data_IF_731389309234
#
_entry.id   IF_731389309234
#
_cell.length_a   1.000
_cell.length_b   1.000
_cell.length_c   1.000
_cell.angle_alpha   90.00
_cell.angle_beta   90.00
_cell.angle_gamma   90.00
#
_symmetry.space_group_name_H-M   'P 1'
#
loop_
_entity.id
_entity.type
_entity.pdbx_description
1 polymer ?
#
# COMPACT_ATOMS: atom_id res chain seq x y z
N UNK A 1 40.73 -35.17 -28.28
CA UNK A 1 40.18 -34.06 -27.34
C UNK A 1 38.51 -33.70 -27.43
N UNK A 2 37.83 -34.36 -26.57
CA UNK A 2 36.30 -34.47 -26.60
C UNK A 2 36.02 -33.90 -25.29
N UNK A 3 34.87 -32.73 -26.07
CA UNK A 3 34.39 -31.70 -25.01
C UNK A 3 33.07 -32.64 -24.82
N UNK A 4 32.85 -32.65 -23.63
CA UNK A 4 31.37 -33.52 -23.02
C UNK A 4 30.74 -32.22 -23.17
N UNK A 5 29.02 -32.13 -23.51
CA UNK A 5 27.77 -31.29 -23.27
C UNK A 5 27.25 -31.95 -22.07
N UNK A 6 27.05 -30.55 -21.19
CA UNK A 6 26.52 -31.34 -19.86
C UNK A 6 25.17 -30.65 -19.84
N UNK A 7 24.12 -31.32 -20.38
CA UNK A 7 22.98 -30.62 -20.59
C UNK A 7 21.82 -30.70 -19.20
N UNK A 8 21.75 -29.31 -18.98
CA UNK A 8 21.39 -29.34 -17.20
C UNK A 8 19.68 -29.63 -17.76
N UNK A 9 18.89 -30.68 -17.11
CA UNK A 9 18.49 -31.41 -16.73
C UNK A 9 17.55 -31.28 -15.65
N UNK A 10 16.22 -30.31 -15.90
CA UNK A 10 15.43 -29.37 -15.44
C UNK A 10 14.51 -30.05 -14.16
N UNK A 11 14.45 -29.65 -12.92
CA UNK A 11 13.94 -30.28 -11.84
C UNK A 11 12.47 -31.06 -11.86
N UNK A 12 11.83 -30.12 -12.50
CA UNK A 12 10.62 -31.09 -13.12
C UNK A 12 10.77 -32.27 -14.04
N UNK A 13 11.71 -32.96 -14.22
CA UNK A 13 11.28 -34.03 -14.91
C UNK A 13 11.76 -35.39 -13.70
N UNK A 14 11.95 -35.90 -12.52
CA UNK A 14 12.05 -36.37 -11.75
C UNK A 14 11.30 -37.09 -10.88
N UNK A 15 9.74 -36.53 -11.36
CA UNK A 15 8.81 -37.12 -10.54
C UNK A 15 7.86 -37.87 -11.26
N UNK A 16 7.96 -38.73 -12.38
CA UNK A 16 7.27 -39.49 -13.14
C UNK A 16 8.14 -40.84 -13.40
N UNK A 17 8.42 -41.24 -12.72
CA UNK A 17 9.02 -42.42 -12.74
C UNK A 17 9.23 -43.51 -11.45
N UNK A 18 8.03 -43.82 -11.01
CA UNK A 18 8.30 -44.95 -10.01
C UNK A 18 6.54 -45.63 -9.64
N UNK A 19 5.56 -46.02 -10.69
CA UNK A 19 4.69 -46.54 -10.58
C UNK A 19 4.87 -47.91 -10.68
N UNK A 20 3.92 -48.73 -9.38
CA UNK A 20 3.92 -50.25 -9.34
C UNK A 20 3.18 -50.30 -8.26
N UNK A 21 1.83 -50.64 -8.06
CA UNK A 21 0.65 -51.53 -8.14
C UNK A 21 0.46 -51.96 -6.95
N UNK A 22 -0.17 -51.62 -6.00
CA UNK A 22 -1.07 -52.45 -4.89
C UNK A 22 -2.62 -52.04 -4.46
N UNK A 23 -3.43 -52.43 -4.91
CA UNK A 23 -4.75 -52.17 -4.55
C UNK A 23 -4.99 -52.46 -3.01
N UNK A 24 -5.47 -51.59 -2.13
CA UNK A 24 -6.12 -51.77 -1.15
C UNK A 24 -6.90 -50.66 -0.60
N UNK A 25 -8.28 -50.56 -0.43
CA UNK A 25 -9.09 -49.64 -0.63
C UNK A 25 -9.27 -49.35 0.42
N UNK A 26 -9.59 -47.55 0.80
CA UNK A 26 -9.71 -46.84 1.95
C UNK A 26 -10.23 -45.59 1.30
N UNK A 27 -11.68 -45.82 2.27
CA UNK A 27 -12.78 -44.49 1.24
C UNK A 27 -12.15 -43.53 1.68
N UNK A 28 -13.08 -42.79 0.60
CA UNK A 28 -12.35 -41.31 0.56
C UNK A 28 -12.35 -40.40 1.73
N UNK A 29 -11.37 -39.56 1.87
CA UNK A 29 -11.21 -38.13 2.21
C UNK A 29 -10.84 -37.53 1.18
N UNK A 30 -12.05 -36.82 0.66
CA UNK A 30 -11.47 -35.40 -0.27
C UNK A 30 -11.49 -34.33 0.48
N UNK A 31 -9.96 -34.25 0.64
CA UNK A 31 -9.43 -33.11 0.80
C UNK A 31 -9.51 -32.11 -0.43
N UNK A 32 -10.16 -31.24 -0.56
CA UNK A 32 -10.43 -30.35 -0.75
C UNK A 32 -8.30 -29.81 -0.85
N UNK A 33 -8.22 -29.76 -2.46
CA UNK A 33 -7.15 -29.54 -2.99
C UNK A 33 -7.44 -27.94 -3.33
N UNK A 34 -7.64 -26.97 -2.70
CA UNK A 34 -7.57 -25.48 -3.18
C UNK A 34 -6.95 -25.85 -4.45
N UNK A 35 -7.46 -25.41 -5.55
CA UNK A 35 -6.46 -25.26 -6.92
C UNK A 35 -5.48 -24.08 -5.76
N UNK A 36 -3.85 -24.01 -6.80
CA UNK A 36 -3.31 -22.91 -6.55
C UNK A 36 -3.55 -21.51 -7.31
N UNK A 37 -4.40 -21.66 -7.89
CA UNK A 37 -4.90 -20.02 -8.83
C UNK A 37 -6.14 -19.48 -7.68
N UNK A 38 -6.30 -20.13 -6.39
CA UNK A 38 -7.40 -19.54 -5.93
C UNK A 38 -6.71 -18.68 -4.58
N UNK A 39 -5.04 -18.82 -4.27
CA UNK A 39 -4.38 -18.25 -3.52
C UNK A 39 -3.91 -16.59 -3.85
N UNK A 40 -4.07 -15.50 -3.50
CA UNK A 40 -3.21 -14.20 -3.79
C UNK A 40 -2.26 -13.69 -3.14
N UNK A 41 -1.31 -13.20 -3.19
CA UNK A 41 -0.24 -12.77 -2.30
C UNK A 41 -0.48 -11.61 -2.34
N UNK A 42 -0.84 -10.68 -1.18
CA UNK A 42 -0.90 -9.13 -0.40
C UNK A 42 0.49 -8.51 -0.80
N UNK A 43 0.63 -6.97 -1.55
CA UNK A 43 1.57 -6.29 -1.01
C UNK A 43 1.21 -5.00 -0.42
N UNK A 44 1.92 -4.38 0.31
CA UNK A 44 1.78 -3.74 1.34
C UNK A 44 3.48 -2.59 1.33
N UNK A 45 3.14 -1.47 1.72
CA UNK A 45 4.19 -0.44 2.20
C UNK A 45 4.31 0.05 3.62
N UNK A 46 4.36 -0.85 4.77
CA UNK A 46 4.63 -0.11 6.03
C UNK A 46 5.21 0.82 6.64
N UNK A 47 4.70 1.83 7.03
CA UNK A 47 4.96 3.17 7.83
C UNK A 47 3.38 3.80 7.33
N UNK A 48 2.62 3.84 6.84
CA UNK A 48 1.89 4.86 6.99
C UNK A 48 0.20 4.43 7.59
N UNK A 49 0.72 4.57 9.23
CA UNK A 49 -0.29 4.56 9.87
C UNK A 49 -1.56 5.86 9.83
N UNK A 50 -2.88 4.82 10.18
CA UNK A 50 -3.27 4.10 10.60
C UNK A 50 -3.31 3.14 9.54
N UNK A 51 -2.91 2.98 8.07
CA UNK A 51 -3.70 2.24 7.21
C UNK A 51 -2.55 0.61 7.33
N UNK A 52 -1.52 0.71 6.79
CA UNK A 52 -0.69 -0.69 7.20
C UNK A 52 0.68 0.22 8.18
N UNK A 53 0.86 -0.49 8.76
CA UNK A 53 2.15 -0.35 9.84
C UNK A 53 2.69 -1.53 10.43
N UNK A 54 4.27 -1.78 10.98
CA UNK A 54 4.74 -2.75 11.55
C UNK A 54 4.33 -2.61 13.84
N UNK A 55 3.41 -2.72 14.26
CA UNK A 55 3.99 -3.03 15.75
C UNK A 55 4.44 -4.59 16.07
N UNK A 56 5.11 -4.45 16.98
CA UNK A 56 6.22 -5.55 17.65
C UNK A 56 6.60 -6.99 16.42
N UNK A 57 6.87 -6.50 15.47
CA UNK A 57 7.28 -7.53 14.29
C UNK A 57 5.87 -7.74 13.52
N UNK A 58 4.87 -7.88 13.90
CA UNK A 58 3.34 -7.62 13.51
C UNK A 58 2.71 -6.95 12.56
N UNK A 59 2.11 -7.03 10.92
CA UNK A 59 1.74 -6.28 10.31
C UNK A 59 0.27 -6.09 10.21
N UNK A 60 -0.43 -4.74 10.72
CA UNK A 60 -1.34 -4.14 11.20
C UNK A 60 -2.03 -3.25 10.65
N UNK A 61 -3.09 -2.92 10.62
CA UNK A 61 -3.29 -1.43 10.30
C UNK A 61 -4.79 -1.83 8.98
N UNK A 62 -5.63 -0.46 8.96
CA UNK A 62 -6.78 -0.50 8.28
C UNK A 62 -6.54 -1.22 6.81
N UNK A 63 -5.80 -1.32 6.28
CA UNK A 63 -5.96 -1.58 4.84
C UNK A 63 -5.75 -3.13 4.86
N UNK A 64 -4.87 -3.66 5.92
CA UNK A 64 -4.54 -4.94 6.62
C UNK A 64 -5.84 -5.68 6.75
N UNK A 65 -6.47 -4.91 7.76
CA UNK A 65 -7.97 -5.98 7.97
C UNK A 65 -8.80 -5.86 7.03
N UNK A 66 -9.10 -4.59 6.19
CA UNK A 66 -10.13 -4.79 4.90
C UNK A 66 -10.20 -5.58 4.38
N UNK A 67 -8.49 -5.61 3.56
CA UNK A 67 -8.35 -6.56 2.42
C UNK A 67 -8.74 -8.08 3.02
N UNK A 68 -8.44 -8.37 4.72
CA UNK A 68 -8.47 -9.88 4.75
C UNK A 68 -10.35 -9.78 4.93
N UNK A 69 -10.76 -8.94 5.79
CA UNK A 69 -12.59 -8.71 5.16
C UNK A 69 -12.90 -9.10 4.19
N UNK A 70 -12.27 -8.35 3.43
CA UNK A 70 -12.99 -8.47 1.82
C UNK A 70 -12.59 -9.98 0.67
N UNK A 71 -11.70 -10.56 1.31
CA UNK A 71 -11.16 -11.79 0.36
C UNK A 71 -11.90 -12.86 1.37
N UNK A 72 -12.36 -12.75 2.92
CA UNK A 72 -13.02 -13.76 3.38
C UNK A 72 -14.64 -13.98 2.72
N UNK A 73 -14.97 -12.89 2.12
CA UNK A 73 -16.56 -13.24 1.18
C UNK A 73 -15.98 -13.60 -0.34
N UNK A 74 -14.89 -13.79 -0.39
CA UNK A 74 -14.90 -14.13 -2.23
C UNK A 74 -14.32 -15.85 -1.97
N UNK A 75 -14.10 -16.35 -3.09
CA UNK A 75 -13.43 -17.76 -3.14
C UNK A 75 -12.10 -18.01 -3.18
N UNK A 76 -11.08 -16.63 -2.77
CA UNK A 76 -9.96 -16.66 -2.51
C UNK A 76 -9.58 -16.35 -1.24
N UNK A 77 -7.95 -17.26 -1.82
CA UNK A 77 -7.37 -17.49 -0.09
C UNK A 77 -6.14 -16.25 -0.33
N UNK A 78 -5.78 -15.70 1.10
CA UNK A 78 -4.91 -14.73 1.29
C UNK A 78 -3.76 -15.53 1.22
N UNK A 79 -2.39 -15.63 0.81
CA UNK A 79 -1.32 -15.89 0.98
C UNK A 79 0.01 -14.76 1.85
N UNK A 80 0.93 -15.12 2.32
CA UNK A 80 1.83 -14.24 3.32
C UNK A 80 1.74 -12.93 2.40
N UNK A 81 2.10 -11.53 3.70
CA UNK A 81 2.06 -10.86 3.06
C UNK A 81 3.22 -9.69 2.63
N UNK A 82 3.74 -9.63 1.40
CA UNK A 82 4.96 -8.89 1.52
C UNK A 82 5.01 -7.81 1.43
N UNK A 83 6.42 -7.22 1.49
CA UNK A 83 6.12 -5.91 2.11
C UNK A 83 7.50 -5.20 1.67
N UNK A 84 7.31 -4.19 0.81
CA UNK A 84 7.94 -3.53 -0.16
C UNK A 84 8.18 -1.72 0.28
N UNK A 85 8.89 -0.98 -0.65
CA UNK A 85 8.61 0.54 -0.81
C UNK A 85 7.60 0.69 -1.07
N UNK A 86 6.98 1.55 -0.91
CA UNK A 86 5.67 2.22 -1.87
C UNK A 86 5.76 2.43 -3.48
N UNK A 87 6.70 2.92 -3.74
CA UNK A 87 7.54 3.00 -5.28
C UNK A 87 7.63 1.61 -5.85
N UNK A 88 7.92 0.94 -5.25
CA UNK A 88 8.08 -0.46 -5.38
C UNK A 88 6.99 -1.32 -5.01
N UNK A 89 6.09 -1.27 -5.04
CA UNK A 89 4.80 -1.84 -5.22
C UNK A 89 3.74 -2.11 -6.62
N UNK A 90 4.23 -1.14 -7.77
CA UNK A 90 3.12 -1.14 -9.11
C UNK A 90 4.14 -2.25 -9.33
N UNK A 91 5.78 -1.88 -9.92
CA UNK A 91 7.13 -2.83 -10.65
C UNK A 91 6.46 -4.37 -10.05
N UNK A 92 6.21 -4.32 -8.77
CA UNK A 92 6.67 -5.84 -7.78
C UNK A 92 5.04 -6.71 -8.60
N UNK A 93 3.59 -5.81 -9.02
CA UNK A 93 2.81 -6.16 -8.93
C UNK A 93 2.58 -6.80 -10.65
N UNK A 94 3.22 -5.77 -11.79
CA UNK A 94 3.32 -5.98 -12.89
C UNK A 94 4.45 -6.13 -14.16
N UNK A 95 5.95 -5.88 -13.19
CA UNK A 95 6.70 -6.47 -13.50
C UNK A 95 7.19 -8.01 -12.91
N UNK A 96 7.54 -7.87 -11.63
CA UNK A 96 7.89 -9.14 -11.25
C UNK A 96 6.88 -10.59 -11.07
N UNK A 97 5.30 -9.96 -11.00
CA UNK A 97 4.72 -10.65 -10.02
C UNK A 97 4.78 -11.68 -8.99
N UNK A 98 5.76 -10.64 -7.74
CA UNK A 98 5.57 -10.65 -6.73
C UNK A 98 4.26 -10.90 -5.88
N UNK A 99 3.22 -10.28 -5.90
CA UNK A 99 2.28 -9.85 -5.65
C UNK A 99 0.64 -10.03 -6.88
N UNK A 100 -0.62 -10.11 -5.75
CA UNK A 100 -1.36 -10.03 -6.59
C UNK A 100 -2.47 -9.03 -6.41
N UNK A 101 -2.23 -8.34 -5.18
CA UNK A 101 -2.84 -7.21 -5.03
C UNK A 101 -2.05 -6.36 -4.49
N UNK A 102 -2.44 -5.19 -4.40
CA UNK A 102 -1.98 -4.17 -3.45
C UNK A 102 -2.71 -3.72 -2.49
N UNK A 103 -2.63 -3.14 -0.92
CA UNK A 103 -3.39 -2.71 0.24
C UNK A 103 -2.15 -2.10 0.46
N UNK A 104 -2.23 -0.27 0.19
CA UNK A 104 -1.20 0.49 0.76
C UNK A 104 -2.12 1.79 1.02
N UNK A 105 -3.08 1.92 0.93
CA UNK A 105 -3.37 3.50 1.37
C UNK A 105 -3.49 4.05 -0.44
N UNK A 106 -3.52 3.50 -1.13
CA UNK A 106 -3.15 3.76 -2.42
C UNK A 106 -3.66 4.46 -3.75
N UNK A 107 -3.60 5.95 -3.79
CA UNK A 107 -4.82 6.66 -4.74
C UNK A 107 -4.94 5.93 -5.67
N UNK A 108 -6.11 6.36 -6.76
CA UNK A 108 -6.87 5.71 -7.60
C UNK A 108 -6.52 7.24 -8.23
N UNK A 109 -5.61 7.35 -9.13
CA UNK A 109 -4.99 8.63 -10.03
C UNK A 109 -5.19 8.00 -11.27
N UNK A 110 -5.22 9.08 -12.22
CA UNK A 110 -5.39 8.44 -14.04
C UNK A 110 -4.08 8.08 -14.05
N UNK A 111 -3.02 8.74 -13.75
CA UNK A 111 -1.08 8.01 -14.09
C UNK A 111 -1.18 6.65 -13.68
N UNK A 112 -1.75 6.05 -12.41
CA UNK A 112 -2.02 4.73 -12.01
C UNK A 112 -2.59 3.91 -12.66
N UNK A 113 -3.54 4.29 -13.15
CA UNK A 113 -4.62 3.76 -13.78
C UNK A 113 -4.54 3.05 -15.02
N UNK A 114 -3.52 4.15 -15.95
CA UNK A 114 -2.27 3.52 -16.80
C UNK A 114 -1.95 2.41 -17.06
N UNK A 115 -1.04 1.90 -15.73
CA UNK A 115 -0.35 0.70 -15.43
C UNK A 115 -1.64 -0.39 -15.05
N UNK A 116 -2.11 -0.15 -14.06
CA UNK A 116 -2.43 -0.99 -13.40
C UNK A 116 -4.38 -1.24 -12.87
N UNK A 117 -5.04 -1.42 -12.82
CA UNK A 117 -6.71 -1.76 -12.12
C UNK A 117 -6.50 -1.53 -10.44
N UNK A 118 -7.93 -0.95 -10.26
CA UNK A 118 -8.44 -0.88 -8.93
C UNK A 118 -9.52 -1.25 -8.66
N UNK A 119 -10.15 -2.11 -7.72
CA UNK A 119 -11.03 -2.03 -7.01
C UNK A 119 -12.07 -0.25 -6.96
N UNK A 120 -13.33 -0.62 -6.19
CA UNK A 120 -14.10 0.59 -5.99
C UNK A 120 -13.54 1.01 -5.21
N UNK A 121 -13.39 2.30 -4.82
CA UNK A 121 -13.04 3.03 -3.52
C UNK A 121 -13.12 1.95 -2.43
N UNK A 122 -11.78 2.44 -1.58
CA UNK A 122 -12.07 1.99 -0.23
C UNK A 122 -12.04 2.86 0.94
N UNK A 123 -11.58 4.26 0.71
CA UNK A 123 -11.60 5.32 1.61
C UNK A 123 -11.63 6.13 0.79
N UNK A 124 -11.67 7.23 1.42
CA UNK A 124 -11.55 8.76 0.48
C UNK A 124 -10.80 9.75 1.69
N UNK A 125 -9.79 10.56 0.99
CA UNK A 125 -8.97 11.81 2.16
C UNK A 125 -8.79 12.72 0.83
N UNK A 126 -8.11 13.44 1.93
CA UNK A 126 -7.47 15.16 1.28
C UNK A 126 -5.99 14.68 1.58
N UNK A 127 -5.04 15.80 1.03
CA UNK A 127 -3.52 16.11 1.54
C UNK A 127 -3.27 17.30 2.60
N UNK A 128 -2.48 16.75 3.21
CA UNK A 128 -2.35 17.68 4.07
C UNK A 128 -0.70 18.08 4.34
N UNK A 129 -0.14 19.59 4.90
CA UNK A 129 0.91 19.61 5.52
C UNK A 129 1.34 19.62 6.65
N UNK A 130 1.82 19.05 7.46
CA UNK A 130 2.78 19.04 8.42
C UNK A 130 3.73 19.94 8.37
N UNK A 131 3.76 20.73 10.09
CA UNK A 131 4.55 21.06 10.46
C UNK A 131 5.29 20.90 11.77
N UNK A 132 6.31 21.57 12.35
CA UNK A 132 6.92 21.17 13.97
C UNK A 132 5.91 22.38 14.89
N UNK A 133 5.37 21.34 15.65
CA UNK A 133 3.83 21.78 16.10
C UNK A 133 4.54 23.56 17.39
N UNK A 134 6.08 23.87 17.41
CA UNK A 134 6.43 24.54 18.58
C UNK A 134 7.12 25.36 18.08
N UNK A 135 7.77 25.71 17.18
CA UNK A 135 8.54 26.27 16.52
C UNK A 135 8.38 27.73 15.66
N UNK A 136 6.93 27.90 15.92
CA UNK A 136 6.65 29.19 15.35
C UNK A 136 6.37 29.23 13.96
N UNK A 137 6.86 28.63 12.83
CA UNK A 137 6.26 28.28 11.67
C UNK A 137 4.96 27.82 11.54
N UNK A 138 4.60 28.88 10.87
CA UNK A 138 2.62 28.30 11.07
C UNK A 138 2.00 28.37 9.37
N UNK A 139 2.49 28.21 8.61
CA UNK A 139 2.04 28.01 7.14
C UNK A 139 0.79 28.09 6.78
N UNK A 140 -0.19 29.10 6.04
CA UNK A 140 -1.46 28.76 5.77
C UNK A 140 -1.76 28.57 4.21
N UNK A 141 -0.52 28.22 3.40
CA UNK A 141 -0.59 27.93 1.88
C UNK A 141 0.68 27.77 1.19
N UNK A 142 0.71 26.80 0.45
CA UNK A 142 1.67 26.66 -0.44
C UNK A 142 2.55 27.71 -0.75
N UNK A 143 2.63 29.12 -0.92
CA UNK A 143 3.65 30.06 -1.01
C UNK A 143 4.38 30.58 0.31
N UNK A 144 3.84 30.17 1.53
CA UNK A 144 4.59 30.74 2.44
C UNK A 144 5.71 29.32 2.86
N UNK A 145 5.86 28.20 2.24
CA UNK A 145 7.12 27.82 1.95
C UNK A 145 8.12 27.96 1.31
N UNK A 146 8.38 29.52 0.85
CA UNK A 146 9.34 29.90 -0.05
C UNK A 146 10.72 29.88 0.19
N UNK A 147 11.61 29.24 0.08
CA UNK A 147 12.78 28.77 0.17
C UNK A 147 13.08 28.08 1.47
N UNK A 148 12.12 27.20 2.11
CA UNK A 148 12.00 26.34 2.98
C UNK A 148 11.97 24.39 2.50
N UNK A 149 12.72 23.64 3.11
CA UNK A 149 12.93 22.67 2.45
C UNK A 149 11.23 21.71 3.06
N UNK A 150 11.05 21.09 2.19
CA UNK A 150 10.19 20.08 2.44
C UNK A 150 9.94 18.62 1.92
N UNK A 151 9.11 18.05 2.47
CA UNK A 151 9.87 16.18 2.26
C UNK A 151 8.64 15.44 1.48
N UNK A 152 8.70 14.18 1.09
CA UNK A 152 7.05 13.29 0.98
C UNK A 152 7.85 12.17 0.66
N UNK A 153 7.17 11.40 0.82
CA UNK A 153 7.22 9.52 0.18
C UNK A 153 7.64 9.46 -1.01
N UNK A 154 8.48 9.06 -1.23
CA UNK A 154 8.93 8.82 -2.86
C UNK A 154 7.35 8.08 -3.78
N UNK A 155 7.15 8.55 -4.76
CA UNK A 155 5.79 7.97 -5.76
C UNK A 155 4.76 8.47 -4.89
N UNK A 156 4.39 9.21 -4.54
CA UNK A 156 3.00 8.92 -3.36
C UNK A 156 2.36 10.93 -4.14
N UNK A 157 1.17 10.79 -3.67
CA UNK A 157 0.42 11.94 -4.27
C UNK A 157 1.15 13.09 -3.26
N UNK A 158 1.68 12.92 -2.32
CA UNK A 158 2.05 13.96 -1.71
C UNK A 158 3.48 14.69 -2.54
N UNK A 159 3.92 13.64 -3.01
CA UNK A 159 5.28 14.48 -3.40
C UNK A 159 4.73 14.57 -5.13
N UNK A 160 3.58 14.49 -5.27
CA UNK A 160 2.62 14.97 -6.75
C UNK A 160 2.60 16.44 -6.35
N UNK A 161 2.25 16.55 -5.42
CA UNK A 161 1.24 17.95 -4.64
C UNK A 161 2.87 18.76 -4.37
N UNK A 162 4.00 18.52 -3.72
CA UNK A 162 5.24 18.83 -3.91
C UNK A 162 5.65 19.71 -5.04
N UNK A 163 5.77 18.86 -6.10
CA UNK A 163 6.17 19.03 -7.54
C UNK A 163 4.97 20.14 -8.07
N UNK A 164 4.27 20.25 -8.03
CA UNK A 164 2.62 21.03 -8.37
C UNK A 164 2.76 22.28 -8.37
N UNK A 165 2.73 21.99 -6.77
CA UNK A 165 2.44 23.53 -6.01
C UNK A 165 3.67 24.10 -5.07
N UNK A 166 4.91 23.44 -5.23
CA UNK A 166 6.09 23.90 -4.98
C UNK A 166 7.06 24.09 -6.23
N UNK A 167 7.63 23.49 -6.35
CA UNK A 167 8.69 23.01 -7.30
C UNK A 167 8.36 24.25 -9.11
N UNK A 168 7.07 23.27 -9.22
CA UNK A 168 6.76 24.01 -10.59
C UNK A 168 6.10 25.36 -10.64
N UNK A 169 5.59 25.99 -9.39
CA UNK A 169 5.37 27.07 -9.19
C UNK A 169 6.68 28.20 -8.64
N UNK A 170 8.26 27.43 -8.44
CA UNK A 170 9.28 28.22 -8.10
C UNK A 170 8.97 28.54 -6.69
N UNK A 171 8.58 28.05 -5.94
CA UNK A 171 8.44 28.63 -4.87
C UNK A 171 9.24 28.16 -3.99
N UNK A 172 9.55 26.90 -4.05
CA UNK A 172 11.01 26.19 -3.80
C UNK A 172 11.94 25.96 -5.04
N UNK A 173 12.80 25.86 -4.80
CA UNK A 173 14.07 24.53 -5.48
C UNK A 173 13.99 23.40 -5.29
N UNK A 174 14.39 22.36 -6.92
CA UNK A 174 13.98 21.05 -6.70
C UNK A 174 15.36 20.86 -5.25
N UNK A 175 16.22 21.83 -5.33
CA UNK A 175 17.15 21.40 -4.18
C UNK A 175 16.91 21.08 -2.51
N UNK A 176 15.78 22.06 -2.19
CA UNK A 176 14.79 21.95 -0.78
C UNK A 176 13.95 21.01 -1.12
N UNK A 177 13.25 20.40 -1.96
CA UNK A 177 12.80 18.95 -1.44
C UNK A 177 13.43 17.74 -1.11
N UNK A 178 12.75 17.11 0.09
CA UNK A 178 13.68 16.03 -0.09
C UNK A 178 12.80 15.30 0.07
N UNK A 179 12.95 13.42 -0.51
CA UNK A 179 12.29 12.48 -0.78
C UNK A 179 12.33 11.36 0.23
N UNK A 180 11.41 10.72 0.38
CA UNK A 180 11.91 9.60 1.70
C UNK A 180 11.33 8.03 1.29
N UNK A 181 12.23 7.15 1.75
CA UNK A 181 11.47 6.02 1.34
C UNK A 181 10.15 5.63 2.26
N UNK A 182 9.94 6.16 3.25
CA UNK A 182 8.25 6.37 4.11
C UNK A 182 8.35 7.55 5.00
N UNK A 183 6.93 7.83 5.43
CA UNK A 183 7.18 8.58 6.25
C UNK A 183 7.27 8.67 7.29
N UNK A 184 7.94 8.04 8.09
CA UNK A 184 8.34 7.80 9.38
C UNK A 184 9.37 8.84 9.59
N UNK A 185 10.33 8.27 8.22
CA UNK A 185 11.66 8.96 8.13
C UNK A 185 11.34 10.72 7.92
N UNK A 186 10.15 10.96 6.92
CA UNK A 186 10.21 12.27 7.02
C UNK A 186 9.48 13.10 8.08
N UNK A 187 8.70 12.61 8.94
CA UNK A 187 8.38 12.71 10.39
C UNK A 187 9.67 13.18 11.26
N UNK A 188 10.11 12.07 11.20
CA UNK A 188 11.54 12.32 12.22
C UNK A 188 12.64 13.41 11.61
N UNK A 189 12.65 13.67 9.95
CA UNK A 189 13.45 14.67 9.74
C UNK A 189 12.65 16.13 10.09
N UNK A 190 11.91 15.93 9.96
CA UNK A 190 11.04 17.30 10.25
C UNK A 190 11.03 17.69 11.91
N UNK A 191 10.76 16.45 12.99
CA UNK A 191 10.96 16.91 14.46
C UNK A 191 12.47 17.45 14.70
N UNK A 192 13.73 17.04 13.71
CA UNK A 192 14.74 17.43 14.00
C UNK A 192 15.02 18.83 13.43
N UNK A 193 14.24 19.07 12.51
CA UNK A 193 14.65 20.55 11.75
C UNK A 193 15.47 20.42 10.47
N UNK A 194 15.63 19.51 9.60
CA UNK A 194 16.28 18.85 8.93
C UNK A 194 15.36 19.70 7.73
N UNK A 195 13.90 19.06 7.85
CA UNK A 195 12.66 20.13 6.70
C UNK A 195 11.80 20.80 7.32
N UNK A 196 11.16 21.64 6.85
CA UNK A 196 10.42 22.58 7.42
C UNK A 196 8.95 22.20 7.47
N UNK A 197 8.29 21.10 6.36
CA UNK A 197 7.15 20.70 6.06
C UNK A 197 7.08 19.40 5.53
N UNK A 198 6.37 18.37 5.57
CA UNK A 198 5.99 17.08 5.06
C UNK A 198 4.50 17.10 4.58
N UNK A 199 4.47 17.05 3.35
CA UNK A 199 3.63 16.68 2.88
C UNK A 199 2.84 15.06 2.62
N UNK A 200 1.43 14.91 3.18
CA UNK A 200 1.04 13.37 3.24
C UNK A 200 -0.51 13.24 3.62
N UNK A 201 -1.01 12.62 3.46
CA UNK A 201 -2.70 12.46 3.50
C UNK A 201 -3.21 13.02 5.02
N UNK A 202 -4.52 13.34 4.90
CA UNK A 202 -4.51 13.88 5.85
C UNK A 202 -5.16 12.66 7.22
N UNK A 203 -5.80 11.78 7.20
CA UNK A 203 -5.37 10.18 7.82
C UNK A 203 -4.53 9.92 8.44
N UNK A 204 -3.22 10.23 7.78
CA UNK A 204 -2.27 9.76 8.35
C UNK A 204 -1.34 11.00 9.03
N UNK A 205 -1.74 12.42 8.87
CA UNK A 205 -1.11 13.49 9.38
C UNK A 205 -1.78 13.58 10.81
N UNK A 206 -3.16 13.35 10.58
CA UNK A 206 -3.62 13.39 11.93
C UNK A 206 -3.13 12.69 12.93
N UNK A 207 -2.54 11.36 12.20
CA UNK A 207 -2.56 9.72 13.29
C UNK A 207 -0.65 10.38 14.21
N UNK A 208 -0.26 11.27 13.23
CA UNK A 208 1.24 11.79 13.34
C UNK A 208 1.44 12.78 14.12
N UNK A 209 0.45 13.62 13.99
CA UNK A 209 -0.27 14.59 15.12
C UNK A 209 -0.75 14.59 16.22
N UNK A 210 -1.21 13.42 16.47
CA UNK A 210 -1.80 13.07 17.64
C UNK A 210 -0.63 12.34 18.67
N UNK A 211 0.54 11.48 17.94
CA UNK A 211 1.60 10.79 18.85
C UNK A 211 2.67 11.44 18.72
N UNK A 212 3.23 12.61 17.75
CA UNK A 212 4.46 13.38 17.51
C UNK A 212 4.54 14.81 18.12
N UNK A 213 5.42 15.79 18.01
CA UNK A 213 5.47 16.71 17.83
C UNK A 213 5.37 17.70 16.95
N UNK A 214 4.62 17.29 16.30
CA UNK A 214 4.38 17.96 14.52
C UNK A 214 3.17 18.57 14.91
N UNK A 215 2.30 19.38 14.07
CA UNK A 215 1.07 19.83 13.81
C UNK A 215 0.84 20.00 12.45
N UNK A 216 -0.84 19.63 11.71
CA UNK A 216 -1.05 20.21 10.49
C UNK A 216 -0.91 22.08 10.51
N UNK A 217 -0.85 22.11 9.52
CA UNK A 217 -0.64 23.49 9.25
C UNK A 217 -2.08 23.98 8.46
N UNK A 218 -2.18 23.29 7.43
CA UNK A 218 -3.20 23.28 6.40
C UNK A 218 -3.37 22.23 5.71
N UNK A 219 -4.67 22.00 5.34
CA UNK A 219 -4.97 20.68 4.77
C UNK A 219 -5.37 21.23 3.10
N UNK A 220 -5.56 20.71 1.93
CA UNK A 220 -5.57 20.69 0.41
C UNK A 220 -6.74 19.65 0.40
N UNK A 221 -7.79 20.31 -0.03
CA UNK A 221 -9.25 19.47 -0.53
C UNK A 221 -8.58 19.10 -2.13
N UNK A 222 -8.28 17.31 -1.99
CA UNK A 222 -7.85 17.15 -3.12
C UNK A 222 -8.64 16.06 -3.72
N UNK A 223 -9.65 15.68 -2.50
CA UNK A 223 -10.80 14.27 -2.69
C UNK A 223 -10.53 13.14 -3.61
N UNK A 224 -9.29 12.59 -3.12
CA UNK A 224 -8.45 11.23 -3.60
C UNK A 224 -9.53 10.34 -3.08
N UNK A 225 -9.52 9.14 -3.59
CA UNK A 225 -9.72 7.63 -2.98
C UNK A 225 -8.85 7.07 -2.88
N UNK A 226 -8.67 5.88 -2.67
CA UNK A 226 -8.15 4.91 -2.09
C UNK A 226 -8.66 3.80 -2.99
N UNK A 227 -8.12 2.43 -3.14
CA UNK A 227 -8.31 1.42 -3.53
C UNK A 227 -7.26 0.23 -3.55
N UNK A 228 -7.84 -0.87 -3.61
CA UNK A 228 -6.85 -1.99 -3.30
C UNK A 228 -6.29 -2.03 -5.31
N UNK A 229 -4.77 -2.38 -5.95
CA UNK A 229 -4.64 -2.65 -6.93
C UNK A 229 -4.41 -3.51 -7.54
N UNK A 230 -4.73 -3.62 -8.97
CA UNK A 230 -4.36 -5.36 -9.35
C UNK A 230 -3.79 -5.25 -10.36
N UNK A 231 -3.66 -6.07 -11.26
CA UNK A 231 -3.45 -6.18 -12.66
C UNK A 231 -4.15 -6.10 -14.01
N UNK A 232 -4.43 -5.22 -15.29
CA UNK A 232 -5.39 -4.93 -16.07
C UNK A 232 -6.14 -6.07 -16.01
N UNK A 233 -5.28 -7.39 -16.28
CA UNK A 233 -6.39 -7.91 -16.89
C UNK A 233 -6.62 -9.49 -15.78
N UNK A 234 -6.50 -8.81 -14.49
CA UNK A 234 -7.22 -9.80 -13.47
C UNK A 234 -9.07 -8.94 -12.99
N UNK A 235 -9.25 -8.97 -14.63
CA UNK A 235 -10.89 -8.69 -14.01
C UNK A 235 -11.52 -9.47 -13.26
N UNK A 236 -11.69 -11.12 -13.08
CA UNK A 236 -12.18 -11.99 -12.18
C UNK A 236 -11.88 -11.77 -10.54
N UNK A 237 -10.38 -11.32 -10.33
CA UNK A 237 -10.24 -11.18 -9.24
C UNK A 237 -10.45 -9.55 -8.20
N UNK A 238 -10.53 -8.68 -9.67
CA UNK A 238 -11.22 -7.54 -9.15
C UNK A 238 -12.61 -7.27 -9.05
N UNK A 239 -13.39 -8.29 -9.94
CA UNK A 239 -14.77 -8.56 -9.86
C UNK A 239 -14.99 -9.00 -8.23
N UNK A 240 -14.17 -9.81 -7.88
CA UNK A 240 -14.31 -10.84 -6.62
C UNK A 240 -14.76 -9.94 -5.31
N UNK A 241 -12.90 -9.04 -5.19
CA UNK A 241 -12.99 -8.12 -4.21
C UNK A 241 -13.65 -6.83 -4.35
N UNK A 242 -14.62 -6.35 -5.64
CA UNK A 242 -15.35 -5.10 -5.43
C UNK A 242 -17.15 -5.78 -4.72
N UNK A 243 -17.31 -7.51 -5.15
CA UNK A 243 -18.14 -7.95 -4.39
C UNK A 243 -18.38 -8.37 -2.95
N UNK A 244 -16.78 -8.65 -2.54
CA UNK A 244 -16.34 -8.43 -1.27
C UNK A 244 -16.46 -7.27 -0.66
N UNK A 245 -15.58 -6.26 -1.03
CA UNK A 245 -15.92 -5.34 -0.63
C UNK A 245 -17.10 -4.48 -0.61
N UNK A 246 -17.93 -4.73 -1.20
CA UNK A 246 -19.91 -4.07 -1.35
C UNK A 246 -20.27 -4.86 -0.12
N UNK A 247 -20.05 -6.29 0.10
CA UNK A 247 -20.44 -7.14 1.22
C UNK A 247 -19.83 -6.74 2.52
N UNK A 248 -18.81 -6.58 2.63
CA UNK A 248 -18.04 -6.13 3.99
C UNK A 248 -19.08 -5.30 4.30
N UNK A 249 -18.91 -3.60 3.77
CA UNK A 249 -19.68 -2.40 3.69
C UNK A 249 -21.22 -2.40 3.83
N UNK A 250 -21.91 -3.56 3.61
CA UNK A 250 -22.96 -3.78 3.66
C UNK A 250 -23.58 -4.35 4.88
N UNK A 251 -22.24 -4.67 5.50
CA UNK A 251 -22.20 -5.41 7.06
C UNK A 251 -22.07 -4.84 8.03
N UNK A 252 -21.73 -5.18 9.16
CA UNK A 252 -21.46 -4.37 10.33
C UNK A 252 -19.64 -4.30 10.52
N UNK A 253 -19.25 -5.08 9.47
CA UNK A 253 -17.68 -5.20 9.56
C UNK A 253 -16.74 -3.73 9.41
N UNK A 254 -17.32 -3.41 8.11
CA UNK A 254 -16.48 -2.15 7.90
C UNK A 254 -16.49 -1.16 9.04
N UNK A 255 -17.24 -0.93 9.08
CA UNK A 255 -17.68 -0.09 10.68
C UNK A 255 -16.86 -0.79 11.76
N UNK A 256 -16.95 -1.66 12.17
CA UNK A 256 -15.87 -1.96 13.17
C UNK A 256 -14.50 -1.38 12.68
N UNK A 257 -14.09 -2.53 11.75
CA UNK A 257 -12.50 -1.59 11.44
C UNK A 257 -12.31 -0.59 11.33
N UNK A 258 -13.59 0.53 10.79
CA UNK A 258 -13.12 1.70 10.52
C UNK A 258 -13.12 2.33 11.92
N UNK A 259 -13.86 2.09 13.03
CA UNK A 259 -14.06 2.22 14.50
C UNK A 259 -13.00 2.36 15.19
N UNK A 260 -12.17 1.00 15.04
CA UNK A 260 -10.75 0.43 15.63
C UNK A 260 -9.54 1.20 15.00
N UNK A 261 -9.45 1.83 13.88
CA UNK A 261 -8.57 2.75 13.36
C UNK A 261 -8.52 3.96 13.77
N UNK A 262 -9.67 4.64 13.16
CA UNK A 262 -9.82 5.44 13.28
C UNK A 262 -11.32 6.05 14.42
N UNK A 263 -11.63 5.32 15.12
CA UNK A 263 -12.17 6.04 16.13
C UNK A 263 -11.85 6.39 17.39
N UNK A 264 -11.81 7.41 17.61
CA UNK A 264 -11.53 8.30 19.10
C UNK A 264 -11.66 7.49 20.10
N UNK A 265 -10.73 7.49 20.83
CA UNK A 265 -10.77 7.06 22.22
C UNK A 265 -11.24 8.66 23.10
#
# INVERSE_FOLDING_TARGET
MSYRTQTDMSRRTYLKLTGGASAVGLTGVAGCLGDDDDLITPGTAPGFPPFEMQEDGELIGFDIDLLEAVVAETEYELGEWATFDFDGLIPALTQNEEIDVIAAAMTISPDRQETIAFTDPSWESDQAVLVREDDGFQPASWTDFEGRPVGAQSGTTGAEQVQTNLIDTGVIDEDDYSSYDNYVFAVEDLENGNIDGVVIDLPVAETFAAQRDVAIAFVEETGEEYGFGLRQDESELQTALNDGLAAVRDGDEYAEITDRWFGQE
#
